data_IF_350882643472
#
_entry.id   IF_350882643472
#
_cell.length_a   1.000
_cell.length_b   1.000
_cell.length_c   1.000
_cell.angle_alpha   90.00
_cell.angle_beta   90.00
_cell.angle_gamma   90.00
#
_symmetry.space_group_name_H-M   'P 1'
#
loop_
_entity.id
_entity.type
_entity.pdbx_description
1 polymer ?
#
# COMPACT_ATOMS: atom_id res chain seq x y z
N UNK A 1 4.00 -1.45 2.71
CA UNK A 1 4.54 -1.19 3.54
C UNK A 1 4.12 -1.47 5.11
N UNK A 2 2.40 -1.38 5.37
CA UNK A 2 2.03 -1.64 6.66
C UNK A 2 2.19 -2.68 7.35
N UNK A 3 2.76 -3.70 6.37
CA UNK A 3 2.94 -5.04 7.09
C UNK A 3 4.22 -4.91 7.33
N UNK A 4 5.20 -4.21 7.34
CA UNK A 4 6.86 -4.47 7.72
C UNK A 4 7.16 -3.40 8.07
N UNK A 5 7.47 -3.69 9.81
CA UNK A 5 8.69 -2.63 10.23
C UNK A 5 9.86 -1.98 9.80
N UNK A 6 9.88 -0.91 8.65
CA UNK A 6 10.81 -0.96 7.79
C UNK A 6 11.91 -0.22 8.73
N UNK A 7 13.67 -1.00 8.96
CA UNK A 7 14.32 -0.64 9.39
C UNK A 7 15.88 -0.63 8.43
N UNK A 8 15.74 0.51 8.72
CA UNK A 8 16.44 1.76 7.25
C UNK A 8 17.34 2.38 8.03
N UNK A 9 18.75 1.25 8.87
CA UNK A 9 19.80 2.05 9.30
C UNK A 9 21.05 2.85 8.24
N UNK A 10 21.32 4.18 8.30
CA UNK A 10 22.45 4.37 7.50
C UNK A 10 23.31 3.35 7.38
N UNK A 11 23.52 3.02 6.15
CA UNK A 11 24.72 2.94 5.76
C UNK A 11 26.01 3.21 6.15
N UNK A 12 26.47 3.95 6.95
CA UNK A 12 27.82 4.66 7.19
C UNK A 12 27.73 4.42 8.86
N UNK A 13 26.34 4.65 9.42
CA UNK A 13 26.42 4.06 10.91
C UNK A 13 27.04 2.50 11.14
N UNK A 14 26.08 1.92 10.48
CA UNK A 14 26.47 0.11 10.93
C UNK A 14 28.18 0.17 10.36
N UNK A 15 28.88 0.37 9.60
CA UNK A 15 30.42 0.63 9.25
C UNK A 15 31.41 0.92 10.20
N UNK A 16 31.23 1.80 11.14
CA UNK A 16 31.52 2.41 12.86
C UNK A 16 32.18 0.98 13.52
N UNK A 17 33.29 1.38 13.85
CA UNK A 17 34.39 0.01 14.20
C UNK A 17 33.21 -0.76 15.36
N UNK A 18 32.70 0.62 16.11
CA UNK A 18 31.61 0.22 17.49
C UNK A 18 30.68 -0.83 17.02
N UNK A 19 29.45 -0.60 16.25
CA UNK A 19 28.69 -1.32 16.04
C UNK A 19 29.04 -2.74 15.07
N UNK A 20 30.42 -2.36 14.70
CA UNK A 20 30.42 -4.12 13.96
C UNK A 20 31.42 -4.85 14.94
N UNK A 21 32.03 -4.30 16.37
CA UNK A 21 32.37 -5.08 16.97
C UNK A 21 31.33 -5.29 17.93
N UNK A 22 30.09 -4.81 18.05
CA UNK A 22 29.17 -5.41 19.23
C UNK A 22 28.37 -6.38 18.10
N UNK A 23 28.20 -6.63 16.50
CA UNK A 23 27.67 -7.36 15.92
C UNK A 23 28.24 -8.52 16.35
N UNK A 24 29.76 -8.61 16.02
CA UNK A 24 30.21 -10.09 16.40
C UNK A 24 30.45 -10.14 17.77
N UNK A 25 30.02 -9.42 18.41
CA UNK A 25 29.87 -10.42 19.80
C UNK A 25 28.79 -10.92 19.98
N UNK A 26 27.03 -10.22 19.53
CA UNK A 26 26.60 -11.01 19.68
C UNK A 26 26.39 -11.92 19.15
N UNK A 27 27.01 -12.13 17.39
CA UNK A 27 26.73 -13.27 16.65
C UNK A 27 27.87 -13.97 17.20
N UNK A 28 28.62 -14.28 18.35
CA UNK A 28 29.49 -15.22 18.76
C UNK A 28 28.96 -16.08 19.67
N UNK A 29 27.47 -15.70 20.16
CA UNK A 29 26.74 -16.28 21.23
C UNK A 29 25.80 -17.41 20.11
N UNK A 30 25.40 -18.75 20.75
CA UNK A 30 24.89 -19.13 20.33
C UNK A 30 23.23 -19.24 20.72
N UNK A 31 22.85 -18.19 19.83
CA UNK A 31 21.47 -17.54 19.81
C UNK A 31 20.50 -19.00 20.05
N UNK A 32 20.88 -19.70 19.06
CA UNK A 32 19.90 -20.92 19.62
C UNK A 32 19.41 -21.41 20.72
N UNK A 33 20.03 -21.40 21.62
CA UNK A 33 19.82 -21.84 22.81
C UNK A 33 18.95 -21.40 23.71
N UNK A 34 18.98 -19.53 23.17
CA UNK A 34 17.89 -18.94 24.44
C UNK A 34 16.28 -19.49 23.82
N UNK A 35 16.07 -19.50 22.58
CA UNK A 35 15.22 -20.23 22.26
C UNK A 35 14.23 -21.27 23.05
N UNK A 36 13.84 -22.35 23.32
CA UNK A 36 14.07 -23.35 24.47
C UNK A 36 13.39 -22.58 25.20
N UNK A 37 14.11 -22.48 26.19
CA UNK A 37 13.69 -21.76 27.62
C UNK A 37 12.71 -20.24 27.16
N UNK A 38 12.88 -19.23 26.30
CA UNK A 38 11.84 -18.35 25.95
C UNK A 38 10.98 -18.97 25.30
N UNK A 39 10.36 -19.87 24.65
CA UNK A 39 9.23 -20.52 24.32
C UNK A 39 8.66 -21.09 25.66
N UNK A 40 9.35 -21.67 26.30
CA UNK A 40 9.11 -22.61 27.77
C UNK A 40 8.37 -21.05 28.66
N UNK A 41 8.90 -20.31 28.84
CA UNK A 41 8.23 -18.77 29.65
C UNK A 41 7.24 -18.26 29.02
N UNK A 42 6.90 -17.90 27.42
CA UNK A 42 5.94 -17.57 26.43
C UNK A 42 5.42 -17.97 27.35
N UNK A 43 4.96 -19.53 26.80
CA UNK A 43 3.57 -20.81 27.00
C UNK A 43 3.19 -20.64 28.30
N UNK A 44 4.13 -20.09 29.35
CA UNK A 44 3.64 -20.38 30.55
C UNK A 44 2.81 -18.88 31.48
N UNK A 45 2.75 -18.29 30.28
CA UNK A 45 2.23 -16.58 30.50
C UNK A 45 0.77 -16.58 30.21
N UNK A 46 0.23 -16.01 30.96
CA UNK A 46 -1.23 -14.98 30.20
C UNK A 46 -0.83 -13.98 29.08
N UNK A 47 -0.88 -14.34 27.98
CA UNK A 47 -0.86 -13.56 26.93
C UNK A 47 -1.66 -12.47 26.73
N UNK A 48 -3.30 -12.55 27.31
CA UNK A 48 -3.97 -10.94 27.13
C UNK A 48 -3.79 -9.95 28.33
N UNK A 49 -3.45 -11.10 29.64
CA UNK A 49 -2.71 -9.80 30.25
C UNK A 49 -1.77 -8.71 29.57
N UNK A 50 -0.33 -9.48 29.21
CA UNK A 50 0.97 -8.90 28.45
C UNK A 50 -0.02 -8.18 27.52
N UNK A 51 -0.30 -8.72 26.67
CA UNK A 51 -0.68 -8.03 25.63
C UNK A 51 -1.86 -6.60 25.68
N UNK A 52 -2.53 -6.55 27.05
CA UNK A 52 -3.26 -5.56 27.46
C UNK A 52 -1.99 -4.40 27.62
N UNK A 53 -0.93 -4.77 28.56
CA UNK A 53 -0.62 -3.92 29.26
C UNK A 53 0.17 -3.19 27.32
N UNK A 54 0.95 -3.81 26.56
CA UNK A 54 1.60 -3.67 25.39
C UNK A 54 0.12 -2.77 24.55
N UNK A 55 -0.46 -3.04 24.95
CA UNK A 55 -1.94 -2.35 23.57
C UNK A 55 -2.05 -0.82 24.52
N UNK A 56 -2.06 -0.88 25.71
CA UNK A 56 -2.22 0.68 26.88
C UNK A 56 -1.18 1.27 26.19
N UNK A 57 0.34 0.67 26.32
CA UNK A 57 0.95 1.54 25.84
C UNK A 57 1.23 2.18 24.44
N UNK A 58 0.76 1.24 23.35
CA UNK A 58 0.97 1.29 22.28
C UNK A 58 -0.25 2.40 21.79
N UNK A 59 -1.17 2.33 22.56
CA UNK A 59 -2.36 3.33 22.10
C UNK A 59 -2.18 5.10 22.65
N UNK A 60 -1.42 4.78 23.71
CA UNK A 60 -0.55 5.60 24.63
C UNK A 60 -0.11 6.82 23.41
N UNK A 61 1.16 5.89 23.11
CA UNK A 61 2.19 6.58 22.08
C UNK A 61 1.41 7.03 20.58
N UNK A 62 0.39 6.57 20.25
CA UNK A 62 -0.26 6.59 18.72
C UNK A 62 -1.50 7.98 19.12
N UNK A 63 -1.90 7.81 20.18
CA UNK A 63 -2.84 9.05 20.42
C UNK A 63 -2.13 10.24 19.76
N UNK A 64 -3.24 11.21 18.85
CA UNK A 64 -2.82 11.94 18.42
C UNK A 64 -2.10 12.36 17.00
N UNK A 65 -1.75 11.01 16.72
CA UNK A 65 -0.59 10.92 15.25
C UNK A 65 -2.14 10.31 14.58
N UNK A 66 -2.57 10.46 13.12
CA UNK A 66 -3.57 10.03 12.80
C UNK A 66 -2.81 8.52 11.86
N UNK A 67 -2.46 7.57 12.98
CA UNK A 67 -2.09 6.45 12.13
C UNK A 67 -2.90 5.42 12.06
N UNK A 68 -2.48 4.64 10.73
CA UNK A 68 -3.81 3.89 9.97
C UNK A 68 -4.01 2.55 11.48
N UNK A 69 -5.14 1.93 11.84
CA UNK A 69 -5.00 0.59 12.80
C UNK A 69 -3.91 -0.17 12.70
N UNK A 70 -3.47 -0.77 11.23
CA UNK A 70 -2.67 -1.44 11.24
C UNK A 70 -0.72 -1.25 12.12
N UNK A 71 -0.86 0.15 12.03
CA UNK A 71 0.50 0.64 12.68
C UNK A 71 0.46 0.45 14.25
N UNK A 72 -0.59 0.58 14.61
CA UNK A 72 -1.24 0.63 16.10
C UNK A 72 -1.07 -0.78 16.12
N UNK A 73 -1.14 -1.56 15.35
CA UNK A 73 -1.01 -3.11 15.51
C UNK A 73 0.50 -4.04 15.97
N UNK A 74 0.85 -3.02 14.80
CA UNK A 74 2.68 -3.79 14.58
C UNK A 74 3.73 -3.02 15.49
N UNK A 75 3.26 -1.68 16.42
CA UNK A 75 3.69 -1.16 17.49
C UNK A 75 3.34 -1.70 18.77
N UNK A 76 1.88 -2.45 18.71
CA UNK A 76 1.70 -3.23 19.85
C UNK A 76 2.59 -4.34 19.59
N UNK A 77 2.72 -5.15 18.72
CA UNK A 77 3.78 -6.00 18.50
C UNK A 77 4.87 -6.18 19.19
N UNK A 78 5.58 -5.05 18.56
CA UNK A 78 7.14 -4.72 19.15
C UNK A 78 7.04 -4.63 20.38
N UNK A 79 6.47 -3.69 21.40
CA UNK A 79 5.78 -3.16 22.55
C UNK A 79 6.11 -4.75 23.40
N UNK A 80 5.37 -5.45 22.96
CA UNK A 80 4.75 -6.55 23.41
C UNK A 80 5.86 -7.69 23.57
N UNK A 81 6.73 -7.81 22.58
CA UNK A 81 8.31 -7.97 22.56
C UNK A 81 8.90 -8.10 23.40
N UNK A 82 9.12 -6.32 23.53
CA UNK A 82 9.98 -6.18 24.38
C UNK A 82 9.56 -6.23 25.89
N UNK A 83 8.60 -6.05 26.22
CA UNK A 83 7.70 -6.06 27.51
C UNK A 83 7.92 -8.06 28.20
N UNK A 84 7.90 -8.95 26.95
CA UNK A 84 8.30 -10.35 27.30
C UNK A 84 9.78 -10.52 27.75
N UNK A 85 10.35 -9.71 26.62
CA UNK A 85 11.96 -9.84 26.97
C UNK A 85 12.00 -9.00 28.57
N UNK A 86 11.58 -8.30 28.82
CA UNK A 86 12.05 -7.33 30.34
C UNK A 86 11.78 -8.88 31.57
N UNK A 87 10.51 -8.89 31.04
CA UNK A 87 9.55 -9.65 32.10
C UNK A 87 10.84 -10.92 32.11
N UNK A 88 11.03 -12.02 30.80
CA UNK A 88 12.01 -12.67 30.86
C UNK A 88 13.29 -12.62 31.68
N UNK A 89 13.88 -11.10 31.26
CA UNK A 89 14.94 -11.48 31.95
C UNK A 89 14.87 -11.14 33.66
N UNK A 90 13.91 -10.46 34.28
CA UNK A 90 13.36 -10.74 35.14
C UNK A 90 13.03 -12.37 35.95
N UNK A 91 12.90 -12.47 35.28
CA UNK A 91 12.41 -14.24 35.64
C UNK A 91 14.20 -14.52 35.45
N UNK A 92 14.64 -14.92 35.13
CA UNK A 92 16.14 -15.36 34.76
C UNK A 92 17.17 -14.55 36.02
N UNK A 93 16.26 -13.22 36.12
CA UNK A 93 17.38 -12.60 37.51
C UNK A 93 18.57 -11.58 36.69
N UNK A 94 18.68 -11.40 35.60
CA UNK A 94 19.18 -10.35 34.87
C UNK A 94 18.69 -9.27 35.01
N UNK A 95 19.58 -7.95 35.64
CA UNK A 95 19.41 -7.20 35.33
C UNK A 95 19.52 -5.85 33.66
N UNK A 96 18.27 -5.41 33.70
CA UNK A 96 18.18 -4.71 32.75
C UNK A 96 18.53 -3.31 32.76
N UNK A 97 18.90 -2.26 31.64
CA UNK A 97 18.91 -0.58 31.86
C UNK A 97 17.42 -0.23 32.12
N UNK A 98 17.67 0.89 32.85
CA UNK A 98 16.24 1.27 33.08
C UNK A 98 15.38 1.46 31.75
N UNK A 99 16.27 1.63 30.95
CA UNK A 99 15.08 1.99 29.42
C UNK A 99 15.90 1.47 28.35
N UNK A 100 14.92 0.73 27.60
CA UNK A 100 15.66 0.00 26.62
C UNK A 100 15.48 0.86 25.34
N UNK A 101 14.81 2.24 25.19
CA UNK A 101 14.89 3.14 24.12
C UNK A 101 13.54 2.99 23.44
N UNK A 102 12.73 2.05 24.19
CA UNK A 102 11.57 1.52 23.31
C UNK A 102 10.84 2.79 23.13
N UNK A 103 10.29 3.83 23.37
CA UNK A 103 9.74 5.45 22.84
C UNK A 103 10.54 6.00 22.10
N UNK A 104 12.15 5.84 21.78
CA UNK A 104 12.55 6.21 21.06
C UNK A 104 12.71 5.26 19.68
N UNK A 105 12.29 3.78 19.47
CA UNK A 105 12.47 2.68 18.33
C UNK A 105 11.02 2.99 17.92
N UNK A 106 9.67 3.36 19.08
CA UNK A 106 8.25 3.66 18.26
C UNK A 106 8.41 5.18 17.94
N UNK A 107 9.13 6.03 18.11
CA UNK A 107 9.19 7.25 17.57
C UNK A 107 9.72 7.42 15.75
N UNK A 108 11.08 6.56 15.78
CA UNK A 108 11.74 6.62 14.66
C UNK A 108 10.66 5.50 13.52
N UNK A 109 10.12 4.27 13.97
CA UNK A 109 9.30 3.51 13.08
C UNK A 109 7.87 4.48 13.23
N UNK A 110 7.66 5.63 13.56
CA UNK A 110 6.30 6.11 13.45
C UNK A 110 6.35 7.61 12.57
N UNK A 111 7.72 8.02 13.03
CA UNK A 111 8.68 9.22 11.53
C UNK A 111 8.53 8.52 10.57
N UNK A 112 9.27 6.95 10.08
CA UNK A 112 9.25 6.49 9.19
C UNK A 112 8.21 5.90 8.19
N UNK A 113 6.95 5.77 8.87
CA UNK A 113 5.99 5.24 8.29
C UNK A 113 4.86 6.65 8.53
N UNK A 114 5.22 7.65 9.04
CA UNK A 114 4.04 8.99 8.96
C UNK A 114 4.84 10.04 8.06
N UNK A 115 6.18 10.05 8.16
CA UNK A 115 6.61 11.20 7.13
C UNK A 115 6.67 11.46 5.41
N UNK A 116 5.75 10.10 5.59
CA UNK A 116 5.50 10.41 3.90
C UNK A 116 4.18 11.16 3.85
N UNK A 117 4.38 12.72 3.46
CA UNK A 117 3.44 14.02 4.04
C UNK A 117 1.83 13.19 3.59
N UNK A 118 1.60 12.52 2.90
CA UNK A 118 0.16 12.15 2.17
C UNK A 118 -0.03 11.18 3.38
N UNK A 119 0.28 10.69 4.43
CA UNK A 119 -0.27 9.01 5.15
C UNK A 119 0.25 8.09 4.41
N UNK A 120 0.51 7.20 5.12
CA UNK A 120 0.52 5.69 4.91
C UNK A 120 -0.57 5.28 3.87
N UNK A 121 0.22 5.50 2.71
CA UNK A 121 -0.71 4.59 1.10
C UNK A 121 -0.40 3.37 1.26
N UNK A 122 -1.22 2.52 1.27
CA UNK A 122 -1.16 1.48 1.11
C UNK A 122 -0.97 1.10 -0.16
N UNK A 123 -0.51 -0.35 -0.88
CA UNK A 123 -0.29 -0.74 -2.42
C UNK A 123 -1.46 -0.15 -3.36
N UNK A 124 -2.49 -0.44 -3.12
CA UNK A 124 -3.85 0.01 -3.55
C UNK A 124 -4.22 1.34 -3.78
N UNK A 125 -3.77 2.08 -3.30
CA UNK A 125 -4.07 3.88 -2.77
C UNK A 125 -2.85 4.09 -4.07
N UNK A 126 -1.60 3.82 -3.69
CA UNK A 126 -0.21 3.98 -4.76
C UNK A 126 -0.93 4.10 -6.09
N UNK A 127 -1.33 2.72 -6.62
CA UNK A 127 -2.25 2.30 -7.74
C UNK A 127 -3.15 2.65 -7.86
N UNK A 128 -4.46 3.29 -7.34
CA UNK A 128 -5.17 4.31 -7.84
C UNK A 128 -4.35 5.69 -8.19
N UNK A 129 -3.76 6.11 -7.16
CA UNK A 129 -3.21 7.48 -7.57
C UNK A 129 -2.38 7.62 -8.87
N UNK A 130 -1.48 6.58 -8.99
CA UNK A 130 -0.32 6.61 -10.18
C UNK A 130 -1.83 6.26 -11.81
N UNK A 131 -2.69 5.85 -11.36
CA UNK A 131 -3.78 5.43 -12.45
C UNK A 131 -4.63 6.90 -12.78
N UNK A 132 -4.41 7.78 -11.50
CA UNK A 132 -5.09 8.91 -11.85
C UNK A 132 -3.93 9.99 -12.60
N UNK A 133 -2.86 9.90 -12.52
CA UNK A 133 -1.71 10.11 -13.12
C UNK A 133 -1.83 10.16 -14.56
N UNK A 134 -1.96 9.04 -14.92
CA UNK A 134 -1.76 8.16 -16.05
C UNK A 134 -2.74 8.50 -16.98
N UNK A 135 -4.07 8.98 -16.54
CA UNK A 135 -5.34 9.24 -17.18
C UNK A 135 -4.94 10.83 -17.40
N UNK A 136 -4.79 11.22 -16.32
CA UNK A 136 -4.17 12.89 -16.92
C UNK A 136 -3.44 13.10 -17.77
N UNK A 137 -2.51 12.20 -17.56
CA UNK A 137 -0.99 12.15 -19.16
C UNK A 137 -1.55 11.60 -20.61
N UNK A 138 -3.03 10.94 -20.31
CA UNK A 138 -3.59 10.21 -21.23
C UNK A 138 -3.00 9.15 -21.97
N UNK A 139 -2.45 8.26 -20.98
CA UNK A 139 -1.85 6.93 -21.15
C UNK A 139 -3.24 6.08 -20.48
N UNK A 140 -3.51 5.78 -19.74
CA UNK A 140 -5.09 5.55 -19.61
C UNK A 140 -6.21 5.78 -20.42
N UNK A 141 -6.75 5.01 -21.10
CA UNK A 141 -7.75 5.19 -22.34
C UNK A 141 -8.66 4.82 -21.99
N UNK A 142 -10.07 5.59 -21.82
CA UNK A 142 -11.41 5.78 -21.51
C UNK A 142 -12.01 5.04 -22.65
N UNK A 143 -13.02 3.98 -21.90
CA UNK A 143 -13.47 2.65 -22.14
C UNK A 143 -12.36 1.46 -22.84
N UNK A 144 -11.80 1.62 -22.59
CA UNK A 144 -10.61 0.72 -22.61
C UNK A 144 -10.09 0.01 -20.92
N UNK A 145 -9.47 1.06 -20.96
CA UNK A 145 -9.22 0.97 -18.89
C UNK A 145 -9.97 1.22 -17.88
N UNK A 146 -10.49 2.63 -17.87
CA UNK A 146 -11.46 2.56 -17.24
C UNK A 146 -12.93 3.49 -17.90
N UNK A 147 -13.98 3.01 -17.46
CA UNK A 147 -15.17 4.11 -17.81
C UNK A 147 -15.80 4.97 -16.24
N UNK A 148 -16.70 6.13 -16.47
CA UNK A 148 -17.65 6.00 -15.57
C UNK A 148 -19.12 5.78 -15.45
N UNK A 149 -19.49 4.93 -14.76
CA UNK A 149 -20.95 4.75 -14.66
C UNK A 149 -21.86 5.56 -13.33
N UNK A 150 -22.98 5.85 -13.43
CA UNK A 150 -23.51 6.46 -11.99
C UNK A 150 -22.41 7.35 -11.37
N UNK A 151 -21.72 8.26 -12.00
CA UNK A 151 -21.03 9.14 -11.15
C UNK A 151 -20.03 7.93 -10.49
N UNK A 152 -19.15 6.60 -10.67
CA UNK A 152 -18.71 5.66 -9.92
C UNK A 152 -17.29 5.81 -11.26
N UNK A 153 -16.07 5.70 -10.39
CA UNK A 153 -15.19 4.90 -11.47
C UNK A 153 -15.57 3.39 -11.72
N UNK A 154 -15.31 2.75 -12.37
CA UNK A 154 -15.22 1.41 -13.17
C UNK A 154 -13.89 1.25 -13.95
N UNK A 155 -12.87 0.74 -12.91
CA UNK A 155 -11.55 0.36 -13.60
C UNK A 155 -11.55 -1.69 -14.49
N UNK A 156 -11.20 -1.77 -14.99
CA UNK A 156 -11.02 -3.32 -16.05
C UNK A 156 -9.24 -3.33 -15.40
N UNK A 157 -9.69 -4.12 -14.60
CA UNK A 157 -8.28 -4.00 -13.62
C UNK A 157 -6.90 -4.67 -14.31
N UNK A 158 -7.37 -5.58 -15.07
CA UNK A 158 -5.94 -6.28 -15.89
C UNK A 158 -5.23 -5.46 -16.81
N UNK A 159 -6.28 -4.69 -17.72
CA UNK A 159 -5.41 -3.44 -18.85
C UNK A 159 -5.35 -2.48 -18.10
N UNK A 160 -5.49 -1.87 -16.97
CA UNK A 160 -5.01 -0.99 -16.40
C UNK A 160 -4.06 -1.26 -15.68
N UNK A 161 -3.86 -2.27 -15.16
CA UNK A 161 -2.54 -2.81 -14.09
C UNK A 161 -1.74 -2.95 -15.37
N UNK A 162 -1.62 -3.63 -16.52
CA UNK A 162 -0.91 -3.98 -17.54
C UNK A 162 -0.36 -2.52 -17.89
N UNK A 163 -0.80 -1.75 -18.20
CA UNK A 163 -0.95 0.11 -18.55
C UNK A 163 0.12 0.58 -17.13
N UNK A 164 -0.19 0.25 -16.06
CA UNK A 164 0.91 0.70 -14.96
C UNK A 164 1.89 -0.15 -14.49
N UNK A 165 2.06 -1.16 -15.09
CA UNK A 165 3.02 -1.87 -15.05
C UNK A 165 4.72 -1.29 -16.26
N UNK A 166 3.96 -1.01 -17.48
CA UNK A 166 4.13 -0.18 -18.26
C UNK A 166 5.04 0.94 -18.27
N UNK A 167 4.32 1.93 -17.14
CA UNK A 167 4.62 3.26 -16.53
C UNK A 167 5.55 2.97 -15.52
N UNK A 168 5.26 2.70 -14.63
CA UNK A 168 6.83 1.91 -13.81
C UNK A 168 8.08 1.86 -14.39
N UNK A 169 8.23 0.83 -15.07
CA UNK A 169 9.03 0.70 -16.04
C UNK A 169 9.90 1.84 -16.57
N UNK A 170 8.98 2.65 -17.40
CA UNK A 170 9.27 3.65 -18.15
C UNK A 170 9.82 5.32 -16.90
N UNK A 171 9.53 5.06 -16.53
CA UNK A 171 9.54 5.92 -14.42
C UNK A 171 10.29 5.64 -14.15
N UNK A 172 10.90 4.67 -13.94
CA UNK A 172 11.78 3.99 -12.82
C UNK A 172 11.72 4.39 -11.16
N UNK A 173 10.08 3.64 -11.36
CA UNK A 173 9.73 3.52 -10.16
C UNK A 173 10.30 2.57 -9.13
N UNK A 174 10.91 3.31 -7.73
CA UNK A 174 11.22 2.52 -6.62
C UNK A 174 10.97 1.94 -5.84
N UNK A 175 9.64 2.20 -5.52
CA UNK A 175 8.39 1.56 -4.59
C UNK A 175 8.05 0.48 -4.95
N UNK A 176 7.29 0.02 -3.90
CA UNK A 176 7.16 -1.34 -3.97
C UNK A 176 5.81 -2.07 -5.16
N UNK A 177 6.09 -2.87 -6.23
CA UNK A 177 5.36 -3.06 -7.23
C UNK A 177 4.29 -4.54 -6.63
N UNK A 178 3.09 -4.52 -6.38
CA UNK A 178 2.32 -5.66 -5.99
C UNK A 178 2.06 -6.25 -7.28
N UNK A 179 1.86 -7.76 -7.22
CA UNK A 179 1.18 -8.46 -8.31
C UNK A 179 -0.21 -8.29 -8.73
N UNK A 180 -0.77 -8.73 -9.43
CA UNK A 180 -2.33 -8.43 -9.28
C UNK A 180 -3.19 -9.40 -8.37
N UNK A 181 -2.81 -10.45 -7.89
CA UNK A 181 -3.43 -11.44 -7.02
C UNK A 181 -2.95 -10.90 -5.52
N UNK A 182 -2.06 -10.06 -5.18
CA UNK A 182 -1.84 -9.24 -3.76
C UNK A 182 -2.79 -8.10 -4.18
N UNK A 183 -2.47 -7.32 -5.26
CA UNK A 183 -3.69 -6.38 -5.45
C UNK A 183 -5.43 -6.75 -5.52
N UNK A 184 -5.94 -8.02 -5.93
CA UNK A 184 -7.27 -8.49 -5.92
C UNK A 184 -7.53 -8.39 -3.86
N UNK A 185 -6.24 -9.34 -3.71
CA UNK A 185 -6.44 -9.12 -1.88
C UNK A 185 -6.91 -7.83 -1.13
N UNK A 186 -6.11 -6.87 -1.32
CA UNK A 186 -5.89 -5.59 -1.17
C UNK A 186 -7.48 -4.64 -1.44
N UNK A 187 -8.21 -5.04 -2.46
CA UNK A 187 -9.24 -4.72 -2.90
C UNK A 187 -10.63 -5.15 -2.47
N UNK A 188 -10.44 -6.52 -2.31
CA UNK A 188 -11.23 -7.24 -1.19
C UNK A 188 -11.40 -6.91 0.45
N UNK A 189 -10.23 -6.20 0.98
CA UNK A 189 -9.59 -6.17 2.26
C UNK A 189 -10.96 -4.60 2.22
N UNK A 190 -10.34 -3.43 1.29
CA UNK A 190 -10.68 -2.65 0.92
C UNK A 190 -12.24 -2.31 1.47
N UNK A 191 -12.68 -3.12 0.55
CA UNK A 191 -14.06 -3.24 0.59
C UNK A 191 -15.02 -3.70 1.63
N UNK A 192 -14.54 -4.98 2.05
CA UNK A 192 -14.45 -5.45 3.48
C UNK A 192 -14.33 -4.29 4.73
N UNK A 193 -13.94 -3.10 4.55
CA UNK A 193 -13.50 -2.57 5.30
C UNK A 193 -14.65 -1.25 5.04
N UNK A 194 -15.35 -1.11 4.25
CA UNK A 194 -15.96 -0.07 3.76
C UNK A 194 -15.36 1.20 3.27
N UNK A 195 -14.41 0.95 2.87
CA UNK A 195 -13.49 1.49 2.02
C UNK A 195 -13.78 2.37 0.82
N UNK A 196 -13.36 2.77 -0.17
CA UNK A 196 -13.97 3.34 -1.49
C UNK A 196 -14.14 2.17 -2.77
N UNK A 197 -13.68 1.00 -2.01
CA UNK A 197 -13.97 -0.04 -3.03
C UNK A 197 -15.42 -0.46 -2.96
N UNK A 198 -16.26 0.02 -4.02
CA UNK A 198 -17.92 -0.17 -3.36
C UNK A 198 -17.91 -1.40 -4.53
N UNK A 199 -17.44 -1.86 -5.20
CA UNK A 199 -17.82 -3.37 -5.88
C UNK A 199 -16.34 -4.26 -6.35
N UNK A 200 -15.88 -5.18 -5.76
CA UNK A 200 -14.38 -5.95 -6.28
C UNK A 200 -14.40 -6.57 -7.86
N UNK A 201 -15.70 -6.37 -8.15
CA UNK A 201 -15.95 -7.44 -9.49
C UNK A 201 -17.57 -7.25 -9.75
N UNK A 202 -17.95 -6.24 -10.89
CA UNK A 202 -18.84 -6.06 -11.29
C UNK A 202 -18.97 -5.48 -12.65
N UNK A 203 -20.22 -6.43 -13.47
CA UNK A 203 -20.09 -6.33 -14.64
C UNK A 203 -20.90 -5.18 -15.31
N UNK A 204 -19.58 -4.14 -16.26
CA UNK A 204 -20.19 -2.95 -16.20
C UNK A 204 -19.98 -2.81 -17.51
N UNK A 205 -20.69 -1.98 -18.59
CA UNK A 205 -20.70 -1.66 -20.07
C UNK A 205 -19.57 -0.38 -19.85
N UNK A 206 -18.47 -0.62 -21.08
CA UNK A 206 -17.06 0.36 -20.89
C UNK A 206 -17.53 1.12 -22.63
N UNK A 207 -18.33 0.46 -23.25
CA UNK A 207 -18.65 0.94 -24.40
C UNK A 207 -20.03 0.47 -24.91
N UNK A 208 -21.61 0.97 -24.71
CA UNK A 208 -22.49 0.44 -25.02
C UNK A 208 -22.71 -0.80 -24.54
N UNK A 209 -24.23 -1.31 -25.21
CA UNK A 209 -24.55 -2.47 -24.40
C UNK A 209 -23.58 -3.79 -24.83
N UNK A 210 -23.43 -3.76 -25.41
CA UNK A 210 -21.88 -5.25 -26.64
C UNK A 210 -21.00 -5.35 -25.71
N UNK A 211 -20.25 -4.41 -24.92
CA UNK A 211 -18.78 -4.48 -24.37
C UNK A 211 -18.97 -4.93 -22.98
N UNK A 212 -19.47 -5.31 -22.05
CA UNK A 212 -19.91 -5.67 -20.54
C UNK A 212 -18.38 -6.32 -20.07
N UNK A 213 -17.90 -5.92 -19.29
CA UNK A 213 -16.48 -6.56 -18.64
C UNK A 213 -16.68 -6.53 -17.07
N UNK A 214 -16.08 -7.29 -16.55
CA UNK A 214 -15.79 -7.20 -14.91
C UNK A 214 -14.83 -5.89 -14.36
N UNK A 215 -15.32 -5.01 -13.91
CA UNK A 215 -14.56 -4.15 -13.62
C UNK A 215 -14.81 -3.71 -11.78
N UNK A 216 -13.49 -3.25 -11.35
CA UNK A 216 -13.33 -2.79 -9.96
C UNK A 216 -14.16 -1.46 -9.90
N UNK A 217 -15.16 -1.26 -9.00
CA UNK A 217 -16.11 -0.21 -8.96
C UNK A 217 -15.64 0.90 -7.50
N UNK A 218 -14.80 2.16 -8.45
CA UNK A 218 -14.38 2.71 -7.06
C UNK A 218 -15.54 3.86 -6.40
N UNK A 219 -15.84 4.18 -5.48
CA UNK A 219 -16.42 5.61 -5.73
C UNK A 219 -15.25 6.73 -5.07
N UNK A 220 -15.39 7.59 -6.17
CA UNK A 220 -14.19 8.64 -6.16
C UNK A 220 -14.43 9.33 -5.14
N UNK A 221 -15.63 9.77 -4.73
CA UNK A 221 -15.72 10.84 -3.39
C UNK A 221 -15.19 10.21 -2.12
N UNK A 222 -14.97 9.19 -1.85
CA UNK A 222 -13.97 8.90 -0.76
C UNK A 222 -12.42 8.11 -1.11
N UNK A 223 -12.05 9.11 -2.09
CA UNK A 223 -10.35 8.58 -2.15
C UNK A 223 -9.90 10.26 -2.04
N UNK A 224 -9.31 10.20 -1.07
CA UNK A 224 -8.87 11.66 -0.72
C UNK A 224 -7.64 12.48 -1.31
N UNK A 225 -6.97 11.30 -2.20
CA UNK A 225 -5.95 11.95 -3.58
C UNK A 225 -6.07 12.00 -4.70
N UNK A 226 -7.10 11.43 -5.12
CA UNK A 226 -7.77 11.84 -6.61
C UNK A 226 -9.13 12.70 -7.02
N UNK A 227 -9.48 12.93 -7.83
CA UNK A 227 -10.77 13.55 -8.58
C UNK A 227 -11.12 12.59 -9.66
N UNK A 228 -12.56 12.94 -9.90
CA UNK A 228 -13.18 12.69 -10.80
C UNK A 228 -12.46 12.89 -12.31
N UNK A 229 -12.24 14.32 -11.93
CA UNK A 229 -12.00 15.17 -13.19
C UNK A 229 -10.49 14.65 -13.85
N UNK A 230 -9.68 14.42 -12.65
CA UNK A 230 -8.03 13.20 -13.49
C UNK A 230 -8.74 12.45 -14.52
N UNK A 231 -9.79 12.03 -14.67
CA UNK A 231 -9.98 11.02 -15.87
C UNK A 231 -10.90 11.33 -16.75
N UNK A 232 -9.95 11.78 -17.79
CA UNK A 232 -11.02 12.29 -18.45
C UNK A 232 -12.04 12.08 -19.36
N UNK A 233 -13.04 12.24 -19.52
CA UNK A 233 -14.65 11.34 -20.09
C UNK A 233 -14.42 12.40 -21.54
N UNK A 234 -14.19 11.58 -22.64
CA UNK A 234 -14.26 11.71 -23.95
C UNK A 234 -15.91 11.66 -23.92
N UNK A 235 -16.64 12.46 -23.76
CA UNK A 235 -18.60 12.42 -24.53
C UNK A 235 -18.04 13.57 -25.77
N UNK A 236 -18.06 13.40 -27.02
CA UNK A 236 -17.74 14.29 -28.09
C UNK A 236 -16.74 13.55 -28.45
N UNK A 237 -16.64 12.72 -29.73
CA UNK A 237 -16.09 12.56 -30.92
C UNK A 237 -17.21 12.78 -31.69
N UNK A 238 -17.85 13.90 -31.09
CA UNK A 238 -18.98 14.45 -32.23
C UNK A 238 -18.88 15.56 -32.94
N UNK A 239 -17.04 15.41 -33.88
CA UNK A 239 -16.95 16.48 -34.55
C UNK A 239 -16.56 15.95 -35.66
N UNK A 240 -17.29 15.89 -36.69
CA UNK A 240 -16.90 16.02 -37.96
C UNK A 240 -16.43 15.67 -38.93
N UNK A 241 -17.20 13.93 -39.11
CA UNK A 241 -17.56 13.30 -40.07
C UNK A 241 -18.74 14.09 -41.29
N UNK A 242 -17.86 15.14 -41.47
CA UNK A 242 -18.67 15.89 -42.85
C UNK A 242 -18.34 14.66 -43.81
N UNK A 243 -19.49 13.94 -44.62
CA UNK A 243 -19.16 13.45 -45.56
C UNK A 243 -18.45 13.95 -47.01
N UNK A 244 -17.76 13.48 -47.39
CA UNK A 244 -16.65 13.78 -48.80
C UNK A 244 -17.22 12.72 -49.68
N UNK A 245 -18.44 13.01 -49.83
CA UNK A 245 -19.29 11.82 -51.13
C UNK A 245 -18.41 11.65 -52.08
N UNK A 246 -17.89 10.23 -52.56
CA UNK A 246 -18.52 9.88 -54.10
C UNK A 246 -18.03 11.18 -55.45
N UNK A 247 -16.95 11.78 -55.40
CA UNK A 247 -16.72 12.19 -56.62
C UNK A 247 -15.56 10.72 -57.89
N UNK A 248 -17.10 10.73 -58.31
CA UNK A 248 -17.00 10.15 -59.72
C UNK A 248 -16.19 10.86 -60.37
N UNK A 249 -15.44 10.41 -61.11
CA UNK A 249 -14.14 10.66 -62.67
C UNK A 249 -14.72 9.79 -63.39
N UNK A 250 -15.39 10.80 -64.13
CA UNK A 250 -15.79 10.38 -65.49
C UNK A 250 -15.12 11.77 -66.29
N UNK A 251 -14.54 10.86 -67.80
CA UNK A 251 -14.09 11.48 -68.71
C UNK A 251 -12.86 12.16 -69.15
N UNK A 252 -12.19 11.72 -70.03
CA UNK A 252 -11.00 12.72 -70.50
C UNK A 252 -10.07 11.58 -71.42
N UNK A 253 -10.46 11.40 -72.88
CA UNK A 253 -9.45 11.13 -73.76
C UNK A 253 -8.76 12.22 -74.53
N UNK A 254 -7.83 11.30 -75.06
CA UNK A 254 -7.38 12.62 -75.97
C UNK A 254 -7.43 12.24 -76.90
N UNK A 255 -7.26 13.01 -78.31
CA UNK A 255 -7.21 12.76 -79.94
C UNK A 255 -5.84 11.89 -79.91
#
# INVERSE_FOLDING_TARGET
>A
MERILPVSPEKATVQQPAYRAAFREVTSVRLALFAPRYIQFCLGRDFDADYRVARGVAEGLVKGRQAPPRVTDNVTAMLLGIHLFEQFAEECGYPLPADLGAREAVDAVLKDVLEEEEGVRNALDVFVQKLSTMAIQGELKHRVHYAFVEGRLCLHLESAYDAYRMYCKRTDYRGEMVDTKALRRLIHENHRAGGYVVSPSERVCFAGKSLRRCALVIDVAKVPFISAEDFPHIEEASRGWRGQGYGFAEEGRPE
#
